data_IF_849537091637
#
_entry.id   IF_849537091637
#
_cell.length_a   1.000
_cell.length_b   1.000
_cell.length_c   1.000
_cell.angle_alpha   90.00
_cell.angle_beta   90.00
_cell.angle_gamma   90.00
#
_symmetry.space_group_name_H-M   'P 1'
#
loop_
_entity.id
_entity.type
_entity.pdbx_description
1 polymer ?
#
# COMPACT_ATOMS: atom_id res chain seq x y z
N UNK A 1 -0.63 -1.89 6.89
CA UNK A 1 0.43 -2.56 6.65
C UNK A 1 0.76 -2.45 4.92
N UNK A 2 1.78 -1.77 5.00
CA UNK A 2 1.94 -1.42 3.37
C UNK A 2 2.80 -2.35 2.49
N UNK A 3 1.96 -2.82 1.47
CA UNK A 3 2.70 -3.60 0.45
C UNK A 3 3.21 -2.82 -0.81
N UNK A 4 4.53 -2.69 -0.73
CA UNK A 4 5.43 -1.94 -1.31
C UNK A 4 5.97 -2.61 -2.54
N UNK A 5 5.79 -2.62 -3.45
CA UNK A 5 6.85 -3.66 -4.64
C UNK A 5 8.37 -2.94 -4.32
N UNK A 6 8.55 -3.70 -4.97
CA UNK A 6 10.30 -3.77 -5.18
C UNK A 6 10.60 -2.69 -5.82
N UNK A 7 10.31 -2.67 -7.15
CA UNK A 7 10.17 -1.43 -8.23
C UNK A 7 9.56 -0.21 -7.39
N UNK A 8 8.89 -0.12 -6.62
CA UNK A 8 8.60 1.09 -6.23
C UNK A 8 9.61 1.50 -4.85
N UNK A 9 9.81 0.51 -4.29
CA UNK A 9 11.10 0.86 -3.07
C UNK A 9 12.49 1.17 -3.65
N UNK A 10 12.58 0.47 -5.38
CA UNK A 10 14.16 0.51 -5.98
C UNK A 10 13.97 1.97 -6.54
N UNK A 11 12.80 2.95 -6.87
CA UNK A 11 12.24 3.79 -7.69
C UNK A 11 12.61 4.82 -6.17
N UNK A 12 12.18 5.37 -5.51
CA UNK A 12 12.17 5.56 -3.67
C UNK A 12 13.72 5.76 -3.33
N UNK A 13 15.03 5.06 -3.57
CA UNK A 13 16.00 5.08 -3.22
C UNK A 13 16.74 6.08 -4.28
N UNK A 14 16.52 5.57 -5.49
CA UNK A 14 17.48 6.76 -6.58
C UNK A 14 16.47 8.08 -6.33
N UNK A 15 15.32 8.08 -6.01
CA UNK A 15 14.97 9.43 -5.78
C UNK A 15 15.73 10.01 -5.07
N UNK A 16 15.78 11.80 -5.02
CA UNK A 16 16.68 12.27 -3.93
C UNK A 16 16.22 12.07 -2.60
N UNK A 17 16.93 13.00 -1.57
CA UNK A 17 17.04 13.21 -0.30
C UNK A 17 15.86 13.19 0.50
N UNK A 18 14.64 14.26 -0.26
CA UNK A 18 13.50 13.84 0.55
C UNK A 18 12.73 12.86 0.05
N UNK A 19 12.55 11.93 -0.44
CA UNK A 19 12.29 10.35 -0.87
C UNK A 19 12.66 9.37 -0.39
N UNK A 20 13.71 9.41 0.15
CA UNK A 20 15.32 9.24 0.68
C UNK A 20 14.49 8.72 1.87
N UNK A 21 13.56 9.49 2.95
CA UNK A 21 13.48 9.32 4.31
C UNK A 21 12.29 8.35 4.32
N UNK A 22 11.10 9.12 3.45
CA UNK A 22 10.19 8.43 3.06
C UNK A 22 10.36 6.86 3.18
N UNK A 23 11.13 6.32 1.80
CA UNK A 23 11.94 5.10 1.39
C UNK A 23 12.47 4.69 2.65
N UNK A 24 13.63 5.15 3.48
CA UNK A 24 13.70 4.72 5.03
C UNK A 24 12.79 4.31 5.81
N UNK A 25 11.98 4.78 6.10
CA UNK A 25 10.70 3.80 6.59
C UNK A 25 9.94 3.45 6.15
N UNK A 26 9.87 3.37 4.98
CA UNK A 26 8.67 1.80 4.13
C UNK A 26 9.82 1.04 3.84
N UNK A 27 11.46 1.17 3.82
CA UNK A 27 12.33 -0.05 3.26
C UNK A 27 13.06 -0.81 4.58
N UNK A 28 12.83 0.18 5.70
CA UNK A 28 13.44 -0.52 7.01
C UNK A 28 12.94 -1.97 7.40
N UNK A 29 11.33 -2.29 7.03
CA UNK A 29 11.07 -3.40 6.89
C UNK A 29 10.97 -4.39 5.70
N UNK A 30 11.85 -4.37 4.46
CA UNK A 30 11.69 -4.79 3.64
C UNK A 30 13.26 -4.94 3.21
N UNK A 31 14.22 -5.12 4.26
CA UNK A 31 15.97 -5.61 3.84
C UNK A 31 15.97 -6.96 2.90
N UNK A 32 15.79 -6.83 1.84
CA UNK A 32 16.28 -7.88 1.11
C UNK A 32 17.74 -7.39 0.61
N UNK A 33 18.47 -7.85 1.04
CA UNK A 33 20.00 -7.76 0.90
C UNK A 33 20.81 -8.24 -0.91
N UNK A 34 20.78 -7.30 -1.60
CA UNK A 34 21.43 -7.43 -2.89
C UNK A 34 22.40 -8.79 -2.67
N UNK A 35 22.95 -8.39 -1.53
CA UNK A 35 24.54 -9.17 -1.59
C UNK A 35 23.80 -10.76 -1.33
N UNK A 36 22.74 -11.15 -1.70
CA UNK A 36 22.79 -12.84 -1.52
C UNK A 36 22.65 -13.17 -3.10
N UNK A 37 21.80 -12.59 -3.92
CA UNK A 37 21.37 -13.47 -4.95
C UNK A 37 22.93 -12.37 -6.16
N UNK A 38 23.36 -11.47 -5.96
CA UNK A 38 24.23 -10.41 -6.87
C UNK A 38 23.12 -9.92 -7.68
N UNK A 39 21.90 -9.84 -8.19
CA UNK A 39 21.18 -9.18 -8.43
C UNK A 39 20.71 -7.74 -8.20
N UNK A 40 20.34 -7.02 -8.88
CA UNK A 40 19.71 -5.82 -8.44
C UNK A 40 18.60 -6.19 -8.61
N UNK A 41 17.82 -5.05 -8.06
CA UNK A 41 16.34 -5.12 -7.98
C UNK A 41 15.47 -5.10 -9.50
N UNK A 42 15.92 -4.17 -10.34
CA UNK A 42 15.42 -4.28 -11.85
C UNK A 42 15.99 -5.67 -12.69
N UNK A 43 16.97 -6.14 -12.27
CA UNK A 43 17.52 -6.87 -13.56
C UNK A 43 16.56 -8.11 -12.52
N UNK A 44 16.39 -8.57 -11.58
CA UNK A 44 16.06 -9.71 -10.81
C UNK A 44 14.04 -9.39 -11.37
N UNK A 45 13.52 -8.32 -11.08
CA UNK A 45 12.15 -8.16 -11.78
C UNK A 45 12.08 -8.57 -13.59
N UNK A 46 13.56 -7.84 -13.73
CA UNK A 46 13.02 -8.38 -15.56
C UNK A 46 13.07 -9.84 -15.71
N UNK A 47 13.88 -10.61 -14.92
CA UNK A 47 14.25 -11.72 -14.82
C UNK A 47 13.10 -12.58 -14.80
N UNK A 48 12.20 -12.38 -13.33
CA UNK A 48 11.00 -12.77 -13.00
C UNK A 48 9.80 -12.71 -14.08
N UNK A 49 9.97 -11.42 -15.18
CA UNK A 49 8.61 -11.05 -16.45
C UNK A 49 8.99 -12.03 -17.13
N UNK A 50 10.57 -12.13 -17.34
CA UNK A 50 11.01 -13.25 -18.80
C UNK A 50 11.01 -14.80 -18.56
N UNK A 51 10.70 -14.83 -16.53
CA UNK A 51 11.03 -16.25 -16.31
C UNK A 51 9.32 -16.80 -16.62
N UNK A 52 8.65 -15.63 -16.55
CA UNK A 52 6.79 -16.02 -16.28
C UNK A 52 6.38 -16.10 -17.88
N UNK A 53 7.04 -15.24 -18.26
CA UNK A 53 6.47 -15.20 -19.99
C UNK A 53 7.07 -16.71 -20.19
N UNK A 54 7.84 -17.60 -20.29
CA UNK A 54 8.66 -18.51 -20.14
C UNK A 54 7.65 -19.99 -19.84
N UNK A 55 6.97 -19.14 -18.67
CA UNK A 55 6.53 -20.61 -17.28
C UNK A 55 6.18 -21.87 -17.91
N UNK A 56 6.48 -22.82 -17.90
CA UNK A 56 5.75 -24.21 -18.37
C UNK A 56 4.44 -24.54 -17.56
N UNK A 57 3.20 -25.34 -17.79
CA UNK A 57 2.37 -25.78 -17.07
C UNK A 57 2.56 -26.77 -16.05
N UNK A 58 3.46 -27.36 -16.03
CA UNK A 58 4.00 -28.69 -15.64
C UNK A 58 5.23 -27.80 -14.88
N UNK A 59 5.84 -27.09 -14.01
CA UNK A 59 7.17 -26.89 -13.68
C UNK A 59 7.79 -27.55 -12.14
N UNK A 60 8.95 -27.73 -13.20
CA UNK A 60 9.87 -28.71 -11.82
C UNK A 60 10.21 -27.89 -10.05
N UNK A 61 10.15 -28.52 -9.65
CA UNK A 61 10.64 -28.00 -8.32
C UNK A 61 11.82 -27.20 -8.10
N UNK A 62 12.82 -27.60 -9.15
CA UNK A 62 13.95 -26.57 -8.97
C UNK A 62 13.43 -25.38 -10.03
N UNK A 63 12.55 -25.27 -11.04
CA UNK A 63 12.68 -24.06 -11.50
C UNK A 63 11.53 -22.92 -10.85
N UNK A 64 10.92 -24.02 -9.74
CA UNK A 64 9.90 -23.33 -8.53
C UNK A 64 11.13 -22.41 -7.76
N UNK A 65 11.74 -23.25 -7.45
CA UNK A 65 12.79 -22.44 -6.37
C UNK A 65 13.64 -21.51 -6.37
N UNK A 66 13.66 -21.67 -8.00
CA UNK A 66 14.79 -20.27 -8.70
C UNK A 66 13.88 -19.22 -8.66
N UNK A 67 12.28 -19.22 -9.46
CA UNK A 67 11.69 -18.48 -9.44
C UNK A 67 11.08 -17.68 -8.22
N UNK A 68 11.06 -18.63 -7.01
CA UNK A 68 11.03 -17.85 -5.45
C UNK A 68 12.19 -17.06 -5.16
N UNK A 69 13.39 -17.72 -5.75
CA UNK A 69 14.90 -16.87 -5.10
C UNK A 69 14.68 -15.62 -6.72
N UNK A 70 13.95 -15.71 -7.68
CA UNK A 70 14.09 -13.96 -8.32
C UNK A 70 12.97 -13.45 -7.32
N UNK A 71 11.85 -14.24 -7.08
CA UNK A 71 11.18 -12.97 -6.56
C UNK A 71 11.28 -12.45 -5.22
N UNK A 72 11.95 -13.06 -4.48
CA UNK A 72 13.16 -12.45 -3.71
C UNK A 72 14.22 -10.90 -3.43
N UNK A 73 14.72 -11.13 -5.35
CA UNK A 73 15.80 -10.58 -5.38
C UNK A 73 15.17 -9.34 -5.83
N UNK A 74 13.66 -9.37 -6.55
CA UNK A 74 12.60 -8.51 -6.86
C UNK A 74 12.10 -7.71 -5.76
N UNK A 75 12.51 -8.24 -4.72
CA UNK A 75 11.58 -7.16 -3.14
C UNK A 75 10.43 -8.00 -3.05
N UNK A 76 9.86 -8.72 -3.95
CA UNK A 76 8.32 -8.93 -4.20
C UNK A 76 8.46 -10.74 -3.20
N UNK A 77 8.21 -10.52 -1.62
CA UNK A 77 8.48 -11.58 -0.92
C UNK A 77 7.23 -12.22 -1.00
N UNK A 78 6.11 -11.78 -1.34
CA UNK A 78 4.52 -12.25 -1.21
C UNK A 78 4.82 -13.57 -2.11
N UNK A 79 5.14 -12.69 -3.60
CA UNK A 79 4.88 -13.50 -4.84
C UNK A 79 6.17 -14.91 -4.72
N UNK A 80 7.49 -14.90 -3.84
CA UNK A 80 8.29 -15.80 -3.44
C UNK A 80 7.67 -16.91 -2.74
N UNK A 81 6.23 -16.52 -1.66
CA UNK A 81 5.59 -17.52 -1.01
C UNK A 81 5.02 -17.97 -1.66
N UNK A 82 4.06 -17.56 -2.43
CA UNK A 82 3.38 -18.11 -3.76
C UNK A 82 4.20 -19.73 -3.96
N UNK A 83 5.49 -19.22 -4.71
CA UNK A 83 6.36 -20.23 -5.14
C UNK A 83 6.87 -20.87 -3.88
N UNK A 84 7.05 -20.97 -2.95
CA UNK A 84 7.22 -21.57 -1.79
C UNK A 84 6.13 -22.79 -1.58
N UNK A 85 4.72 -22.04 -1.06
CA UNK A 85 3.68 -22.44 -1.10
C UNK A 85 3.31 -23.82 -2.49
N UNK A 86 3.52 -23.52 -3.01
CA UNK A 86 2.93 -24.80 -4.25
C UNK A 86 4.22 -25.90 -4.87
N UNK A 87 5.58 -25.62 -3.93
CA UNK A 87 6.15 -26.90 -4.04
C UNK A 87 5.57 -28.18 -3.04
N UNK A 88 5.40 -28.91 -3.80
CA UNK A 88 5.43 -30.24 -2.84
C UNK A 88 6.22 -30.05 -1.36
N UNK A 89 5.27 -30.66 -0.60
CA UNK A 89 5.94 -30.66 0.74
C UNK A 89 7.41 -31.03 0.85
N UNK A 90 7.83 -32.28 0.11
CA UNK A 90 9.11 -32.99 0.17
C UNK A 90 10.37 -32.07 -0.25
N UNK A 91 9.68 -31.04 -1.20
CA UNK A 91 10.45 -30.15 -2.09
C UNK A 91 10.58 -28.72 -1.61
N UNK A 92 9.75 -28.71 -0.42
CA UNK A 92 10.11 -27.14 0.41
C UNK A 92 11.47 -27.20 1.10
N UNK A 93 12.07 -27.41 0.76
CA UNK A 93 13.96 -27.14 1.31
C UNK A 93 14.73 -25.92 -0.07
N UNK A 94 15.98 -25.59 0.68
CA UNK A 94 16.60 -24.82 0.00
C UNK A 94 17.25 -25.49 -0.83
N UNK A 95 18.33 -24.90 -2.35
CA UNK A 95 18.42 -25.31 -3.64
C UNK A 95 18.10 -24.78 -4.36
N UNK A 96 19.15 -25.03 -5.80
CA UNK A 96 18.83 -23.75 -7.00
C UNK A 96 18.48 -22.67 -7.09
N UNK A 97 19.69 -22.24 -6.32
CA UNK A 97 20.04 -21.13 -5.89
C UNK A 97 19.31 -20.41 -4.75
N UNK A 98 18.30 -21.03 -3.95
CA UNK A 98 17.65 -20.11 -2.97
C UNK A 98 18.03 -21.14 -2.00
N UNK A 99 18.78 -20.08 -1.05
CA UNK A 99 19.62 -20.47 0.21
C UNK A 99 18.74 -20.42 1.43
N UNK A 100 19.02 -21.16 2.45
CA UNK A 100 18.68 -21.43 3.55
C UNK A 100 18.29 -20.27 4.36
N UNK A 101 18.96 -18.99 3.89
CA UNK A 101 18.21 -17.93 5.02
C UNK A 101 17.56 -16.98 3.81
N UNK A 102 17.45 -17.63 2.45
CA UNK A 102 16.36 -16.80 1.93
C UNK A 102 15.52 -17.57 2.05
N UNK A 103 15.45 -18.80 2.50
CA UNK A 103 14.50 -19.58 3.07
C UNK A 103 13.51 -18.96 4.55
N UNK A 104 14.54 -18.55 5.33
CA UNK A 104 14.19 -18.00 6.55
C UNK A 104 13.49 -17.11 6.01
N UNK A 105 14.04 -16.25 5.37
CA UNK A 105 13.23 -14.81 4.52
C UNK A 105 12.03 -14.74 3.51
N UNK A 106 11.76 -16.37 3.79
CA UNK A 106 9.97 -16.73 3.32
C UNK A 106 9.54 -17.01 4.03
N UNK A 107 9.40 -17.69 5.17
CA UNK A 107 9.04 -18.30 6.46
C UNK A 107 8.34 -17.44 7.91
N UNK A 108 9.05 -16.49 7.54
CA UNK A 108 9.01 -15.53 8.43
C UNK A 108 9.02 -15.87 9.69
N UNK A 109 9.24 -16.65 10.34
CA UNK A 109 9.19 -17.16 11.44
C UNK A 109 9.45 -16.44 13.05
N UNK A 110 8.60 -16.06 13.68
CA UNK A 110 8.55 -15.30 14.88
C UNK A 110 7.90 -14.14 14.52
N UNK A 111 7.80 -13.78 13.38
CA UNK A 111 7.37 -12.08 13.47
C UNK A 111 5.50 -12.23 13.23
N UNK A 112 5.39 -11.05 13.76
CA UNK A 112 4.12 -11.05 13.40
C UNK A 112 3.09 -11.42 12.29
N UNK A 113 2.00 -11.57 12.32
CA UNK A 113 0.91 -11.66 11.05
C UNK A 113 1.12 -10.96 10.47
N UNK A 114 0.85 -11.32 9.00
CA UNK A 114 0.78 -10.13 7.55
C UNK A 114 -0.05 -10.72 6.36
N UNK A 115 -0.97 -9.73 6.25
CA UNK A 115 -2.01 -10.39 5.65
C UNK A 115 -2.04 -10.61 3.66
N UNK A 116 -0.34 -10.04 3.71
CA UNK A 116 -0.07 -10.30 1.72
C UNK A 116 0.57 -11.55 1.84
N UNK A 117 0.94 -12.30 3.31
CA UNK A 117 1.83 -13.23 2.95
C UNK A 117 0.65 -14.92 3.61
N UNK A 118 0.07 -14.08 5.07
CA UNK A 118 -0.81 -15.71 6.00
C UNK A 118 -2.51 -15.36 4.78
N UNK A 119 -2.83 -14.29 3.78
CA UNK A 119 -4.20 -14.49 3.00
C UNK A 119 -3.46 -14.63 1.60
N UNK A 120 -2.99 -13.57 1.26
CA UNK A 120 -2.67 -12.78 -0.45
C UNK A 120 -2.19 -14.20 -0.97
N UNK A 121 -0.58 -14.43 -0.73
CA UNK A 121 -0.07 -15.69 -0.79
C UNK A 121 -0.55 -17.20 -0.82
N UNK A 122 -1.01 -16.79 0.20
CA UNK A 122 -2.10 -18.15 0.51
C UNK A 122 -3.29 -18.49 -0.62
N UNK A 123 -3.82 -18.02 -0.46
CA UNK A 123 -4.49 -17.55 -1.92
C UNK A 123 -4.02 -17.99 -3.06
N UNK A 124 -3.58 -17.10 -3.44
CA UNK A 124 -2.82 -16.99 -5.15
C UNK A 124 -2.43 -18.64 -5.17
N UNK A 125 -1.68 -19.32 -3.88
CA UNK A 125 -1.01 -20.64 -3.90
C UNK A 125 -1.96 -21.73 -4.75
N UNK A 126 -3.23 -21.59 -3.71
CA UNK A 126 -4.54 -22.21 -3.69
C UNK A 126 -5.28 -22.01 -5.40
N UNK A 127 -5.60 -20.64 -5.82
CA UNK A 127 -6.15 -20.50 -6.72
C UNK A 127 -4.90 -20.69 -8.02
N UNK A 128 -3.91 -21.30 -8.03
CA UNK A 128 -2.56 -21.95 -9.09
C UNK A 128 -2.08 -20.63 -9.79
N UNK A 129 -2.22 -19.64 -9.09
CA UNK A 129 -1.13 -18.43 -9.47
C UNK A 129 -0.01 -18.71 -9.08
N UNK A 130 1.06 -17.75 -10.12
CA UNK A 130 2.20 -17.66 -9.68
C UNK A 130 2.66 -15.94 -8.95
N UNK A 131 2.05 -15.37 -8.56
CA UNK A 131 2.29 -14.16 -8.02
C UNK A 131 1.21 -13.35 -7.34
N UNK A 132 1.78 -12.58 -6.71
CA UNK A 132 0.77 -11.20 -5.86
C UNK A 132 1.41 -10.25 -6.55
N UNK A 133 0.10 -9.22 -6.85
CA UNK A 133 0.93 -7.71 -7.28
C UNK A 133 0.55 -7.01 -6.05
N UNK A 134 1.55 -6.43 -5.38
CA UNK A 134 1.09 -5.18 -4.10
C UNK A 134 0.51 -3.78 -5.05
N UNK A 135 -0.39 -3.36 -3.98
CA UNK A 135 -1.12 -2.08 -4.34
C UNK A 135 -0.82 -1.13 -3.45
N UNK A 136 0.30 -0.79 -2.86
CA UNK A 136 0.58 0.08 -2.13
C UNK A 136 1.38 1.09 -2.73
N UNK A 137 1.06 1.66 -3.88
CA UNK A 137 2.52 2.66 -4.10
C UNK A 137 2.46 3.94 -3.70
N UNK A 138 3.61 3.86 -2.74
CA UNK A 138 3.84 5.41 -2.48
C UNK A 138 4.63 6.72 -3.10
N UNK A 139 4.59 6.34 -4.62
CA UNK A 139 5.49 7.19 -5.76
C UNK A 139 4.97 8.58 -5.14
N UNK A 140 3.50 8.94 -5.18
CA UNK A 140 2.99 10.24 -4.69
C UNK A 140 3.00 10.89 -3.29
N UNK A 141 3.58 10.19 -2.15
CA UNK A 141 3.73 10.38 -0.93
C UNK A 141 4.53 11.84 -1.40
N UNK A 142 4.57 12.72 -0.85
CA UNK A 142 5.31 13.96 -0.42
C UNK A 142 6.55 13.81 0.59
N UNK A 143 7.29 14.25 0.66
CA UNK A 143 8.29 14.42 2.08
C UNK A 143 7.30 14.89 3.11
N UNK A 144 7.57 14.38 3.78
CA UNK A 144 7.11 15.13 5.33
C UNK A 144 6.88 16.32 5.29
N UNK A 145 5.45 16.92 5.69
CA UNK A 145 4.80 18.13 6.09
C UNK A 145 5.98 18.74 6.98
N UNK A 146 5.73 20.01 7.17
CA UNK A 146 5.84 20.58 8.12
C UNK A 146 5.08 20.18 9.57
N UNK A 147 5.95 19.78 10.99
CA UNK A 147 5.51 19.25 12.17
C UNK A 147 4.28 20.01 12.65
N UNK A 148 3.72 20.78 12.20
CA UNK A 148 2.45 21.73 12.18
C UNK A 148 1.47 21.42 11.35
N UNK A 149 1.61 20.73 10.24
CA UNK A 149 0.33 19.60 9.89
C UNK A 149 -0.15 18.96 10.79
N UNK A 150 0.41 17.96 10.90
CA UNK A 150 0.34 16.99 11.84
C UNK A 150 -0.39 17.22 13.39
N UNK A 151 0.27 18.44 13.96
CA UNK A 151 -0.16 18.79 15.05
C UNK A 151 -1.81 19.19 14.56
N UNK A 152 -1.66 20.08 13.51
CA UNK A 152 -3.05 20.63 13.27
C UNK A 152 -3.98 19.67 12.99
N UNK A 153 -3.92 18.64 11.96
CA UNK A 153 -4.57 17.58 11.66
C UNK A 153 -5.17 16.90 12.95
N UNK A 154 -4.32 16.61 14.17
CA UNK A 154 -4.55 15.97 15.42
C UNK A 154 -5.55 16.69 16.38
N UNK A 155 -5.05 17.75 16.15
CA UNK A 155 -6.08 18.90 17.13
C UNK A 155 -7.48 18.86 16.82
N UNK A 156 -7.78 18.80 15.10
CA UNK A 156 -8.87 18.29 14.64
C UNK A 156 -9.42 17.30 14.83
N UNK A 157 -8.51 16.36 15.29
CA UNK A 157 -8.95 14.75 15.59
C UNK A 157 -8.93 14.65 17.44
N UNK A 158 -8.34 15.48 17.85
CA UNK A 158 -8.84 15.09 19.57
C UNK A 158 -9.86 16.49 20.10
N UNK A 159 -10.90 16.89 18.95
CA UNK A 159 -12.14 17.44 19.36
C UNK A 159 -12.72 16.12 20.39
N UNK A 160 -13.08 16.62 21.40
CA UNK A 160 -14.56 16.37 22.62
C UNK A 160 -15.40 16.81 22.00
N UNK A 161 -16.83 16.03 22.29
CA UNK A 161 -16.72 14.52 22.68
C UNK A 161 -16.31 14.07 21.54
N UNK A 162 -15.63 13.01 21.85
CA UNK A 162 -15.44 11.49 20.16
C UNK A 162 -17.17 11.01 19.95
N UNK A 163 -17.06 11.38 18.29
CA UNK A 163 -18.19 10.57 17.82
C UNK A 163 -18.37 9.84 18.13
N UNK A 164 -19.88 9.71 18.26
CA UNK A 164 -20.57 7.56 18.93
C UNK A 164 -19.99 7.07 18.04
N UNK A 165 -19.58 7.31 16.71
CA UNK A 165 -19.58 6.03 15.48
C UNK A 165 -18.68 5.75 15.71
N UNK A 166 -16.85 6.25 16.36
CA UNK A 166 -15.82 5.72 16.93
C UNK A 166 -15.63 5.10 18.32
N UNK A 167 -16.68 5.53 18.97
CA UNK A 167 -17.07 4.70 20.04
C UNK A 167 -17.87 3.25 20.14
N UNK A 168 -18.82 3.39 18.92
CA UNK A 168 -19.32 1.85 18.60
C UNK A 168 -18.19 1.03 17.93
N UNK A 169 -17.51 1.31 16.81
CA UNK A 169 -16.61 1.02 16.27
C UNK A 169 -15.36 -0.25 17.35
N UNK A 170 -14.77 0.78 18.69
CA UNK A 170 -14.00 0.33 19.37
C UNK A 170 -14.98 -0.45 20.35
N UNK A 171 -16.06 -0.54 20.48
CA UNK A 171 -16.96 -1.49 21.35
C UNK A 171 -17.28 -2.72 20.59
N UNK A 172 -17.16 -2.79 19.36
CA UNK A 172 -17.37 -3.97 18.33
C UNK A 172 -16.33 -4.93 18.25
N UNK A 173 -14.60 -3.70 17.80
CA UNK A 173 -13.55 -4.67 17.86
C UNK A 173 -13.29 -5.49 19.16
N UNK A 174 -13.70 -4.53 20.49
CA UNK A 174 -13.48 -5.72 21.58
C UNK A 174 -14.10 -6.92 21.87
N UNK A 175 -15.40 -7.40 21.03
CA UNK A 175 -15.71 -8.24 20.89
C UNK A 175 -15.47 -9.68 19.81
N UNK A 176 -13.99 -9.40 19.26
CA UNK A 176 -13.83 -10.06 18.44
C UNK A 176 -13.39 -11.39 19.19
N UNK A 177 -13.75 -12.81 18.58
CA UNK A 177 -13.73 -13.83 19.78
C UNK A 177 -13.24 -14.78 18.35
N UNK A 178 -13.89 -14.53 17.02
CA UNK A 178 -14.49 -15.95 15.94
C UNK A 178 -13.87 -14.87 14.71
N UNK A 179 -13.94 -15.75 13.41
CA UNK A 179 -13.94 -14.32 11.89
C UNK A 179 -15.14 -14.57 11.81
N UNK A 180 -16.13 -15.33 12.05
CA UNK A 180 -17.44 -15.01 11.75
C UNK A 180 -17.66 -13.38 12.34
N UNK A 181 -17.01 -13.31 13.82
CA UNK A 181 -17.60 -12.11 14.21
C UNK A 181 -16.70 -10.52 13.38
N UNK A 182 -15.24 -10.61 13.01
CA UNK A 182 -14.60 -9.97 12.33
C UNK A 182 -15.62 -9.55 10.89
N UNK A 183 -15.86 -10.65 10.41
CA UNK A 183 -16.32 -10.70 8.84
C UNK A 183 -18.30 -9.87 9.17
N UNK A 184 -18.43 -10.16 10.11
CA UNK A 184 -20.04 -9.62 10.59
C UNK A 184 -19.79 -8.44 10.97
N UNK A 185 -18.10 -7.49 11.27
CA UNK A 185 -18.01 -6.20 11.81
C UNK A 185 -17.65 -5.85 10.38
N UNK A 186 -16.60 -6.39 9.76
CA UNK A 186 -16.59 -5.60 8.05
C UNK A 186 -17.61 -5.34 7.33
N UNK A 187 -18.60 -6.19 7.34
CA UNK A 187 -20.35 -5.46 6.61
C UNK A 187 -20.71 -4.81 7.20
N UNK A 188 -20.79 -4.52 8.43
CA UNK A 188 -21.58 -3.50 9.24
C UNK A 188 -21.16 -2.33 9.40
N UNK A 189 -19.74 -2.38 9.36
CA UNK A 189 -18.43 -0.85 8.95
C UNK A 189 -19.01 -0.74 7.72
N UNK A 190 -19.42 -1.31 6.42
CA UNK A 190 -19.64 -0.95 5.43
C UNK A 190 -20.40 -0.58 4.49
N UNK A 191 -21.78 -0.50 5.66
CA UNK A 191 -22.91 -0.73 5.45
C UNK A 191 -23.47 1.01 5.00
N UNK A 192 -24.28 1.59 4.43
CA UNK A 192 -24.66 3.39 4.13
C UNK A 192 -24.47 4.08 5.39
N UNK A 193 -25.24 3.50 6.25
CA UNK A 193 -25.52 4.44 7.23
C UNK A 193 -23.83 4.67 8.45
N UNK A 194 -23.52 3.38 8.42
CA UNK A 194 -22.24 2.91 9.15
C UNK A 194 -21.30 4.49 8.08
N UNK A 195 -21.20 4.42 7.44
CA UNK A 195 -20.14 4.93 6.36
C UNK A 195 -20.83 6.67 6.37
N UNK A 196 -22.08 6.78 6.24
CA UNK A 196 -22.49 8.21 6.24
C UNK A 196 -22.05 8.69 7.58
N UNK A 197 -22.45 7.83 8.74
CA UNK A 197 -21.95 8.30 10.56
C UNK A 197 -20.36 8.59 10.32
N UNK A 198 -19.42 7.59 9.74
CA UNK A 198 -18.29 8.29 10.29
C UNK A 198 -18.03 9.62 9.05
N UNK A 199 -18.33 9.51 8.44
CA UNK A 199 -18.03 10.68 7.13
C UNK A 199 -18.14 11.75 8.04
N UNK A 200 -19.30 12.03 8.71
CA UNK A 200 -20.22 12.91 9.25
C UNK A 200 -19.35 13.11 10.53
N UNK A 201 -18.70 12.14 11.61
CA UNK A 201 -18.27 12.63 11.99
C UNK A 201 -16.84 13.37 12.39
N UNK A 202 -15.62 12.56 10.72
CA UNK A 202 -14.62 12.53 10.44
C UNK A 202 -14.39 13.90 9.40
N UNK A 203 -15.16 14.15 8.83
CA UNK A 203 -15.78 15.34 7.45
C UNK A 203 -16.31 16.37 7.84
N UNK A 204 -17.94 15.83 8.52
CA UNK A 204 -19.10 16.81 8.43
C UNK A 204 -18.93 17.81 10.32
N UNK A 205 -18.83 17.02 10.68
CA UNK A 205 -18.68 17.85 12.27
C UNK A 205 -17.22 19.00 12.08
N UNK A 206 -16.47 18.77 11.84
CA UNK A 206 -15.44 19.58 11.35
C UNK A 206 -15.18 20.50 10.06
N UNK A 207 -16.19 20.41 9.02
CA UNK A 207 -16.14 21.51 8.33
C UNK A 207 -17.06 22.62 8.62
N UNK A 208 -18.14 22.39 9.70
CA UNK A 208 -19.08 23.30 10.47
C UNK A 208 -18.28 24.12 11.22
N UNK A 209 -16.66 23.98 11.58
CA UNK A 209 -16.18 24.52 12.70
C UNK A 209 -15.02 25.57 11.96
N UNK A 210 -15.02 25.59 10.53
CA UNK A 210 -13.80 26.12 9.81
C UNK A 210 -14.24 27.00 8.71
N UNK A 211 -14.30 28.31 8.81
CA UNK A 211 -15.25 29.43 7.20
C UNK A 211 -14.43 28.51 5.98
N UNK A 212 -14.86 28.44 4.96
CA UNK A 212 -14.43 28.23 3.75
C UNK A 212 -13.19 28.73 3.79
N UNK A 213 -12.11 29.42 3.78
CA UNK A 213 -11.04 30.30 3.43
C UNK A 213 -9.98 29.34 4.91
N UNK A 214 -10.23 28.71 6.01
CA UNK A 214 -9.28 27.92 7.05
C UNK A 214 -9.06 26.86 6.24
N UNK A 215 -9.82 25.84 5.87
CA UNK A 215 -9.72 24.39 5.31
C UNK A 215 -8.73 24.42 3.92
N UNK A 216 -9.42 25.57 2.97
CA UNK A 216 -8.37 25.85 2.04
C UNK A 216 -7.15 26.50 1.86
N UNK A 217 -6.77 27.11 2.95
CA UNK A 217 -5.61 27.47 3.12
C UNK A 217 -4.71 26.52 3.71
N UNK A 218 -5.13 25.49 4.79
CA UNK A 218 -4.17 24.37 5.28
C UNK A 218 -3.99 23.16 4.14
N UNK A 219 -4.35 23.54 3.05
CA UNK A 219 -4.55 21.78 2.00
C UNK A 219 -4.03 22.45 0.44
N UNK A 220 -4.46 23.33 0.35
CA UNK A 220 -3.57 23.80 -1.46
C UNK A 220 -2.83 25.02 -1.71
N UNK A 221 -2.40 25.37 -0.74
CA UNK A 221 -1.32 26.98 -1.24
C UNK A 221 0.14 26.86 -0.01
N UNK A 222 1.40 25.83 -0.39
CA UNK A 222 2.14 25.67 0.74
C UNK A 222 2.82 26.88 0.66
N UNK A 223 2.49 27.99 1.37
CA UNK A 223 3.02 29.25 1.37
C UNK A 223 2.45 30.47 1.92
N UNK A 224 2.74 30.39 3.26
CA UNK A 224 1.71 31.43 4.59
C UNK A 224 2.28 32.85 4.13
N UNK A 225 0.53 33.24 4.40
CA UNK A 225 0.37 34.78 4.32
C UNK A 225 0.99 36.02 3.49
N UNK A 226 2.16 35.65 2.64
CA UNK A 226 2.99 36.29 1.60
C UNK A 226 3.09 35.99 0.03
N UNK A 227 3.00 35.14 -0.40
CA UNK A 227 2.45 34.46 -1.82
C UNK A 227 1.12 34.64 -2.46
N UNK A 228 1.37 36.10 -3.04
CA UNK A 228 0.57 36.28 -3.88
C UNK A 228 -0.13 34.62 -4.97
N UNK A 229 -0.71 34.09 -3.96
CA UNK A 229 -1.65 33.11 -5.08
C UNK A 229 -2.01 33.39 -5.99
N UNK A 230 -1.75 33.56 -7.45
CA UNK A 230 -1.91 34.28 -9.05
C UNK A 230 -3.05 33.50 -9.68
N UNK A 231 -4.16 33.37 -8.81
CA UNK A 231 -5.39 32.72 -9.24
C UNK A 231 -6.47 33.57 -8.50
N UNK A 232 -6.78 34.38 -9.79
CA UNK A 232 -7.46 35.75 -9.77
C UNK A 232 -8.79 34.83 -10.43
N UNK A 233 -10.38 34.59 -9.55
CA UNK A 233 -11.51 34.54 -10.28
C UNK A 233 -12.00 35.07 -11.66
N UNK A 234 -11.34 36.03 -12.07
CA UNK A 234 -10.93 37.27 -13.43
C UNK A 234 -10.36 36.60 -14.56
N UNK A 235 -9.49 35.63 -14.10
CA UNK A 235 -9.30 34.56 -15.62
C UNK A 235 -9.25 33.64 -15.71
N UNK A 236 -11.17 33.13 -15.73
CA UNK A 236 -11.27 31.75 -16.60
C UNK A 236 -11.49 32.62 -18.11
N UNK A 237 -9.98 32.23 -18.68
CA UNK A 237 -9.96 32.31 -20.33
C UNK A 237 -11.95 31.64 -20.55
N UNK A 238 -12.62 32.33 -21.21
CA UNK A 238 -13.97 31.95 -21.62
C UNK A 238 -13.81 30.39 -22.40
N UNK A 239 -14.14 29.51 -22.28
CA UNK A 239 -14.58 28.24 -22.63
C UNK A 239 -15.39 28.98 -23.65
N UNK A 240 -15.08 28.37 -25.17
CA UNK A 240 -15.26 29.24 -26.49
C UNK A 240 -16.92 28.51 -26.34
N UNK A 241 -17.84 29.08 -26.82
CA UNK A 241 -19.29 28.89 -26.49
C UNK A 241 -19.43 27.57 -27.71
N UNK A 242 -20.47 26.42 -27.00
CA UNK A 242 -20.98 25.55 -27.94
C UNK A 242 -21.45 26.02 -29.05
N UNK A 243 -21.30 25.47 -29.92
CA UNK A 243 -22.13 26.05 -31.42
C UNK A 243 -23.51 25.58 -31.54
N UNK A 244 -24.26 26.40 -31.34
CA UNK A 244 -25.57 26.36 -31.29
C UNK A 244 -26.51 24.74 -32.50
N UNK A 245 -27.12 24.32 -32.20
CA UNK A 245 -27.69 23.16 -33.65
C UNK A 245 -27.96 23.97 -34.23
N UNK A 246 -27.92 23.18 -35.35
CA UNK A 246 -28.56 23.53 -36.48
C UNK A 246 -29.68 22.92 -36.90
N UNK A 247 -30.56 23.55 -36.58
CA UNK A 247 -32.46 22.85 -37.37
C UNK A 247 -32.56 23.19 -38.81
N UNK A 248 -32.58 21.54 -39.34
CA UNK A 248 -33.08 21.12 -40.50
C UNK A 248 -31.93 21.58 -41.49
#
# INVERSE_FOLDING_TARGET
>A
MEGLSGETCDTLKRLGPACRRLGQLLLANRRFRESETSLTVPAATSDVDRTLAAWPRNPAAAQRRRLAMLFLAAGDRASAVVQWLRLPEAERKAGDRLTVAMVETILRKGRPPNENYAIGSVLAARLGLERVYLVDHHLADGPEREKAYGEAIQKVWSIKPEPAIFTEYKRRQAQFRTPDEVIAYYRWAKEPETQRASIAADMGARRKRTTRRSYMAANICPGGRTATCAWSPTSAARLPASPTPVSS
#
